data_IF_656300462686
#
_entry.id   IF_656300462686
#
_cell.length_a   1.000
_cell.length_b   1.000
_cell.length_c   1.000
_cell.angle_alpha   90.00
_cell.angle_beta   90.00
_cell.angle_gamma   90.00
#
_symmetry.space_group_name_H-M   'P 1'
#
loop_
_entity.id
_entity.type
_entity.pdbx_description
1 polymer ?
#
# COMPACT_ATOMS: atom_id res chain seq x y z
N UNK A 1 1.73 -32.67 -28.58
CA UNK A 1 2.42 -31.48 -27.92
C UNK A 1 1.46 -30.44 -27.59
N UNK A 2 1.01 -29.74 -26.85
CA UNK A 2 0.38 -28.40 -26.08
C UNK A 2 1.05 -27.26 -27.06
N UNK A 3 0.68 -26.74 -27.96
CA UNK A 3 1.43 -25.60 -28.70
C UNK A 3 1.29 -24.52 -27.53
N UNK A 4 2.08 -23.98 -26.77
CA UNK A 4 1.88 -22.86 -25.49
C UNK A 4 1.25 -21.63 -26.14
N UNK A 5 1.46 -21.69 -27.32
CA UNK A 5 0.49 -20.21 -27.58
C UNK A 5 -0.60 -20.73 -28.30
N UNK A 6 -1.56 -21.80 -28.16
CA UNK A 6 -2.60 -22.29 -28.30
C UNK A 6 -3.19 -22.04 -26.76
N UNK A 7 -2.19 -22.25 -25.75
CA UNK A 7 -2.62 -22.47 -24.27
C UNK A 7 -3.18 -20.57 -23.73
N UNK A 8 -1.92 -19.53 -24.45
CA UNK A 8 -2.35 -18.34 -24.54
C UNK A 8 -2.92 -17.37 -25.48
N UNK A 9 -3.67 -17.54 -26.01
CA UNK A 9 -4.97 -17.07 -27.20
C UNK A 9 -6.45 -17.72 -27.09
N UNK A 10 -6.40 -19.05 -26.06
CA UNK A 10 -7.78 -18.95 -25.46
C UNK A 10 -8.30 -18.70 -24.27
N UNK A 11 -9.30 -18.03 -24.16
CA UNK A 11 -9.79 -16.98 -23.40
C UNK A 11 -10.22 -18.36 -21.94
N UNK A 12 -10.16 -17.90 -20.88
CA UNK A 12 -10.24 -18.86 -19.83
C UNK A 12 -11.71 -17.71 -18.67
N UNK A 13 -12.27 -18.71 -18.75
CA UNK A 13 -13.74 -18.30 -18.17
C UNK A 13 -14.09 -16.78 -19.00
N UNK A 14 -14.08 -17.10 -20.33
CA UNK A 14 -14.16 -15.67 -21.36
C UNK A 14 -13.64 -14.55 -21.53
N UNK A 15 -12.36 -14.40 -20.94
CA UNK A 15 -11.75 -13.54 -20.53
C UNK A 15 -9.56 -14.31 -20.91
N UNK A 16 -9.51 -12.81 -21.81
CA UNK A 16 -8.07 -13.01 -22.61
C UNK A 16 -7.07 -13.30 -20.99
N UNK A 17 -6.24 -14.35 -21.28
CA UNK A 17 -4.94 -14.50 -20.29
C UNK A 17 -4.52 -13.19 -19.45
N UNK A 18 -4.41 -12.43 -20.55
CA UNK A 18 -3.58 -10.74 -20.57
C UNK A 18 -4.64 -10.08 -19.30
N UNK A 19 -5.75 -9.82 -19.49
CA UNK A 19 -7.21 -9.30 -18.62
C UNK A 19 -6.75 -9.94 -17.15
N UNK A 20 -6.74 -11.25 -17.31
CA UNK A 20 -6.79 -12.51 -15.79
C UNK A 20 -5.18 -11.78 -15.09
N UNK A 21 -4.62 -11.88 -15.71
CA UNK A 21 -3.21 -11.64 -14.86
C UNK A 21 -2.96 -9.98 -14.84
N UNK A 22 -3.98 -9.07 -15.32
CA UNK A 22 -4.03 -7.57 -15.12
C UNK A 22 -4.78 -7.59 -13.54
N UNK A 23 -5.71 -7.94 -13.68
CA UNK A 23 -7.08 -8.28 -12.88
C UNK A 23 -6.13 -8.80 -11.34
N UNK A 24 -5.47 -9.78 -11.58
CA UNK A 24 -4.91 -10.54 -10.28
C UNK A 24 -3.46 -9.33 -10.07
N UNK A 25 -2.82 -8.94 -10.74
CA UNK A 25 -2.05 -7.65 -10.13
C UNK A 25 -2.71 -6.58 -9.33
N UNK A 26 -3.74 -6.07 -9.59
CA UNK A 26 -4.70 -5.24 -8.93
C UNK A 26 -4.68 -5.34 -7.91
N UNK A 27 -5.60 -7.14 -7.36
CA UNK A 27 -5.64 -7.89 -6.75
C UNK A 27 -4.78 -8.04 -5.59
N UNK A 28 -3.30 -8.67 -5.88
CA UNK A 28 -2.20 -8.52 -5.29
C UNK A 28 -1.78 -7.41 -4.62
N UNK A 29 -1.75 -6.26 -5.40
CA UNK A 29 -1.26 -4.86 -5.21
C UNK A 29 -2.39 -4.22 -3.87
N UNK A 30 -3.50 -4.53 -4.52
CA UNK A 30 -4.78 -4.13 -3.37
C UNK A 30 -4.50 -4.92 -1.88
N UNK A 31 -4.85 -5.86 -1.93
CA UNK A 31 -4.43 -7.13 -0.42
C UNK A 31 -3.09 -6.43 -0.12
N UNK A 32 -1.81 -6.04 -0.72
CA UNK A 32 -1.07 -5.11 0.13
C UNK A 32 -1.54 -4.05 0.64
N UNK A 33 -1.99 -3.14 0.01
CA UNK A 33 -2.48 -1.93 0.41
C UNK A 33 -3.75 -2.13 2.13
N UNK A 34 -4.56 -3.33 1.83
CA UNK A 34 -5.87 -3.90 2.79
C UNK A 34 -4.42 -3.97 3.85
N UNK A 35 -4.11 -5.45 3.86
CA UNK A 35 -2.70 -5.50 5.08
C UNK A 35 -2.54 -4.56 5.29
N UNK A 36 -1.26 -4.20 4.77
CA UNK A 36 -0.03 -2.79 5.58
C UNK A 36 -0.87 -1.74 5.75
N UNK A 37 -1.91 -1.53 5.21
CA UNK A 37 -2.89 -0.21 5.73
C UNK A 37 -3.18 -0.49 7.08
N UNK A 38 -3.06 -1.40 8.26
CA UNK A 38 -3.32 -1.27 9.44
C UNK A 38 -1.84 -1.41 9.75
N UNK A 39 -0.64 -1.99 9.70
CA UNK A 39 0.36 -1.29 9.96
C UNK A 39 1.35 0.44 9.72
N UNK A 40 0.96 0.52 8.86
CA UNK A 40 1.09 1.78 8.35
C UNK A 40 0.18 2.93 9.52
N UNK A 41 -0.89 2.31 9.74
CA UNK A 41 -1.71 3.27 10.61
C UNK A 41 -1.39 3.55 11.87
N UNK A 42 -0.53 2.10 12.35
CA UNK A 42 0.13 1.55 14.02
C UNK A 42 0.77 2.83 13.70
N UNK A 43 1.61 2.76 13.06
CA UNK A 43 2.45 3.99 12.88
C UNK A 43 1.92 5.58 12.76
N UNK A 44 1.45 5.90 12.10
CA UNK A 44 0.30 7.27 12.50
C UNK A 44 -0.06 7.39 13.80
N UNK A 45 -0.30 5.98 14.19
CA UNK A 45 -1.07 6.45 15.79
C UNK A 45 0.11 6.58 17.02
N UNK A 46 1.03 5.46 16.65
CA UNK A 46 2.38 5.90 17.49
C UNK A 46 3.03 7.47 17.52
N UNK A 47 2.81 8.04 16.61
CA UNK A 47 3.42 9.66 16.75
C UNK A 47 2.62 10.35 17.55
N UNK A 48 1.26 9.94 18.45
CA UNK A 48 -0.05 10.25 19.13
C UNK A 48 0.17 10.24 20.80
N UNK A 49 1.25 9.19 20.72
CA UNK A 49 1.68 8.53 22.20
C UNK A 49 2.74 8.96 22.60
N UNK A 50 2.67 9.29 24.16
CA UNK A 50 3.43 10.02 24.98
C UNK A 50 3.75 8.53 25.81
N UNK A 51 3.31 7.74 26.51
CA UNK A 51 3.36 7.16 26.95
C UNK A 51 4.13 5.87 26.22
N UNK A 52 5.43 5.42 26.85
CA UNK A 52 6.36 4.29 26.69
C UNK A 52 5.53 2.92 26.46
N UNK A 53 4.79 2.54 27.42
CA UNK A 53 4.12 1.20 27.43
C UNK A 53 3.32 1.02 26.17
N UNK A 54 2.83 2.33 26.02
CA UNK A 54 1.19 2.29 24.92
C UNK A 54 2.80 2.28 23.36
N UNK A 55 3.71 2.63 23.26
CA UNK A 55 4.36 2.67 22.25
C UNK A 55 4.97 1.34 21.68
N UNK A 56 5.36 0.46 23.03
CA UNK A 56 5.64 -0.68 22.93
C UNK A 56 4.58 -1.66 22.61
N UNK A 57 3.19 -1.29 23.22
CA UNK A 57 2.06 -2.50 22.94
C UNK A 57 1.91 -2.00 21.29
N UNK A 58 2.06 -1.29 20.73
CA UNK A 58 1.59 -0.72 19.35
C UNK A 58 2.55 -1.47 18.69
N UNK A 59 3.66 -1.49 18.44
CA UNK A 59 4.73 -1.89 17.97
C UNK A 59 4.93 -3.86 18.10
N UNK A 60 4.17 -4.33 19.30
CA UNK A 60 4.03 -5.49 19.57
C UNK A 60 2.63 -5.72 18.97
N UNK A 61 1.53 -5.21 18.71
CA UNK A 61 0.93 -5.10 17.62
C UNK A 61 0.84 -5.80 15.94
N UNK A 62 1.77 -4.76 15.90
CA UNK A 62 2.00 -5.08 14.38
C UNK A 62 3.18 -5.91 14.09
N UNK A 63 3.88 -6.70 15.32
CA UNK A 63 5.09 -7.20 15.15
C UNK A 63 4.83 -8.72 14.23
N UNK A 64 3.58 -9.22 14.49
CA UNK A 64 3.16 -11.06 13.90
C UNK A 64 2.74 -10.59 12.35
N UNK A 65 2.44 -9.33 11.53
CA UNK A 65 2.02 -9.38 10.95
C UNK A 65 2.99 -8.89 9.83
N UNK A 66 3.34 -7.86 10.25
CA UNK A 66 3.96 -6.76 9.34
C UNK A 66 4.95 -7.58 8.21
N UNK A 67 6.00 -8.82 8.46
CA UNK A 67 6.69 -9.01 7.23
C UNK A 67 5.79 -10.18 6.58
N UNK A 68 4.63 -10.72 6.79
CA UNK A 68 3.91 -11.71 6.02
C UNK A 68 2.90 -10.49 4.83
N UNK A 69 2.42 -9.05 5.78
CA UNK A 69 1.63 -8.63 4.47
C UNK A 69 2.97 -7.67 3.33
N UNK A 70 4.31 -7.53 3.63
CA UNK A 70 5.18 -7.05 2.72
C UNK A 70 5.41 -7.92 1.63
N UNK A 71 5.34 -9.90 1.73
CA UNK A 71 5.75 -10.58 0.51
C UNK A 71 4.32 -10.08 -0.47
N UNK A 72 2.87 -9.22 -0.17
CA UNK A 72 2.69 -8.98 -0.97
C UNK A 72 2.95 -8.23 -1.95
N UNK A 73 4.02 -7.26 -2.07
CA UNK A 73 4.17 -6.04 -2.80
C UNK A 73 5.28 -6.60 -3.37
N UNK A 74 5.90 -7.43 -2.49
CA UNK A 74 7.31 -8.62 -3.68
C UNK A 74 6.32 -9.23 -4.79
N UNK A 75 5.75 -9.72 -4.10
CA UNK A 75 5.13 -10.85 -5.45
C UNK A 75 4.53 -10.25 -6.21
N UNK A 76 3.58 -8.81 -6.09
CA UNK A 76 3.54 -8.14 -6.88
C UNK A 76 4.30 -7.38 -8.22
N UNK A 77 5.44 -7.43 -7.48
CA UNK A 77 6.56 -7.00 -8.46
C UNK A 77 7.42 -8.14 -9.67
N UNK A 78 7.25 -9.37 -8.29
CA UNK A 78 7.74 -10.64 -9.60
C UNK A 78 6.60 -10.93 -10.16
N UNK A 79 5.07 -10.88 -10.20
CA UNK A 79 4.14 -10.98 -11.03
C UNK A 79 4.24 -10.01 -11.83
N UNK A 80 4.34 -9.14 -11.94
CA UNK A 80 4.84 -8.03 -13.37
C UNK A 80 6.06 -8.47 -13.63
N UNK A 81 6.80 -8.62 -13.37
CA UNK A 81 7.79 -9.25 -14.36
C UNK A 81 7.64 -9.91 -14.99
N UNK A 82 7.04 -11.00 -14.24
CA UNK A 82 6.43 -12.73 -15.31
C UNK A 82 6.37 -12.61 -15.87
N UNK A 83 4.61 -11.60 -16.15
CA UNK A 83 3.46 -11.75 -16.83
C UNK A 83 3.93 -10.64 -17.76
N UNK A 84 4.24 -9.32 -17.29
CA UNK A 84 4.24 -8.28 -18.14
C UNK A 84 5.67 -7.72 -18.30
N UNK A 85 6.40 -8.10 -18.68
CA UNK A 85 7.89 -7.71 -18.39
C UNK A 85 8.73 -6.35 -18.99
N UNK A 86 7.88 -5.86 -20.05
CA UNK A 86 8.03 -4.63 -20.76
C UNK A 86 7.47 -3.48 -20.10
N UNK A 87 6.44 -3.50 -19.31
CA UNK A 87 5.66 -2.85 -18.59
C UNK A 87 6.12 -2.40 -17.04
N UNK A 88 7.09 -3.82 -16.31
CA UNK A 88 7.84 -3.52 -15.80
C UNK A 88 8.82 -3.13 -15.55
N UNK A 89 9.83 -3.32 -16.99
CA UNK A 89 10.75 -2.22 -17.42
C UNK A 89 10.67 -0.69 -17.09
N UNK A 90 9.38 -0.54 -18.20
CA UNK A 90 9.06 0.94 -18.39
C UNK A 90 8.78 1.52 -17.14
N UNK A 91 7.74 0.67 -16.02
CA UNK A 91 7.45 1.75 -14.45
C UNK A 91 9.07 1.49 -14.05
N UNK A 92 9.78 0.61 -13.76
CA UNK A 92 10.72 1.22 -13.04
C UNK A 92 12.28 2.07 -13.47
N UNK A 93 12.15 2.04 -14.60
CA UNK A 93 12.37 3.41 -15.60
C UNK A 93 12.27 4.37 -15.43
N UNK A 94 11.02 4.62 -15.93
CA UNK A 94 10.00 6.04 -15.81
C UNK A 94 10.19 6.51 -14.28
N UNK A 95 10.16 5.50 -13.38
CA UNK A 95 9.88 5.68 -11.66
C UNK A 95 11.00 5.66 -11.18
N UNK A 96 12.13 5.51 -11.42
CA UNK A 96 13.08 4.94 -10.95
C UNK A 96 13.53 5.66 -9.66
N UNK A 97 13.30 6.91 -9.41
CA UNK A 97 13.50 7.88 -8.13
C UNK A 97 12.27 7.48 -7.26
N UNK A 98 11.19 7.36 -7.46
CA UNK A 98 9.94 7.50 -6.76
C UNK A 98 9.84 5.65 -6.39
N UNK A 99 10.22 4.60 -7.18
CA UNK A 99 10.46 3.21 -6.49
C UNK A 99 11.57 3.32 -5.51
N UNK A 100 12.59 3.98 -5.91
CA UNK A 100 13.97 3.79 -4.75
C UNK A 100 13.84 4.62 -3.19
N UNK A 101 12.51 5.86 -3.58
CA UNK A 101 12.49 6.60 -2.66
C UNK A 101 11.13 5.76 -1.96
N UNK A 102 10.21 4.92 -2.44
CA UNK A 102 9.54 4.12 -1.72
C UNK A 102 10.23 3.01 -0.86
N UNK A 103 10.88 1.96 -1.47
CA UNK A 103 11.70 1.44 -1.39
C UNK A 103 12.64 1.64 0.48
N UNK A 104 13.37 2.67 -0.28
CA UNK A 104 13.93 3.43 0.90
C UNK A 104 12.77 3.56 2.14
N UNK A 105 12.00 4.08 2.05
CA UNK A 105 10.72 4.70 2.99
C UNK A 105 10.38 3.20 3.71
N UNK A 106 9.83 2.24 3.18
CA UNK A 106 9.42 1.17 3.48
C UNK A 106 11.06 0.29 4.30
N UNK A 107 12.28 -0.07 4.13
CA UNK A 107 13.18 -0.37 4.46
C UNK A 107 13.74 0.67 5.98
N UNK A 108 13.16 1.65 5.92
CA UNK A 108 13.63 2.79 7.20
C UNK A 108 12.06 2.41 8.12
N UNK A 109 10.90 2.03 7.76
CA UNK A 109 9.52 1.48 8.23
C UNK A 109 9.79 0.13 8.88
N UNK A 110 10.58 -0.48 8.30
CA UNK A 110 10.65 -1.86 8.80
C UNK A 110 11.80 -2.13 9.89
N UNK A 111 12.99 -1.65 9.45
CA UNK A 111 14.15 -1.67 10.40
C UNK A 111 13.86 -0.52 11.57
N UNK A 112 13.23 0.13 11.92
CA UNK A 112 12.67 1.35 13.10
C UNK A 112 12.02 0.35 14.26
N UNK A 113 11.25 -0.15 14.19
CA UNK A 113 10.71 -0.82 14.83
C UNK A 113 11.79 -1.84 16.13
N UNK A 114 12.97 -2.40 15.05
CA UNK A 114 14.18 -3.23 15.70
C UNK A 114 14.70 -2.95 16.64
N UNK A 115 15.31 -1.39 15.86
CA UNK A 115 16.49 -0.68 16.39
C UNK A 115 16.01 0.32 17.52
N UNK A 116 14.47 -0.03 17.12
CA UNK A 116 13.67 0.94 18.88
C UNK A 116 13.89 0.37 19.96
N UNK A 117 13.88 -1.12 19.94
CA UNK A 117 13.68 -2.20 20.77
C UNK A 117 15.21 -2.22 21.77
N UNK A 118 16.31 -2.22 20.23
CA UNK A 118 17.67 -2.62 20.83
C UNK A 118 18.09 -1.37 21.71
N UNK A 119 17.95 -0.60 22.11
CA UNK A 119 18.62 0.27 23.29
C UNK A 119 17.22 1.17 23.97
N UNK A 120 17.65 1.17 25.32
CA UNK A 120 16.77 1.92 26.47
C UNK A 120 16.92 3.43 26.09
N UNK A 121 18.26 4.07 25.27
CA UNK A 121 18.64 5.21 25.73
C UNK A 121 17.61 6.47 24.78
N UNK A 122 16.91 7.25 25.38
CA UNK A 122 16.40 8.30 25.02
C UNK A 122 16.16 8.40 23.99
N UNK A 123 17.61 9.12 22.94
CA UNK A 123 17.91 10.02 21.76
C UNK A 123 17.60 8.28 21.03
N UNK A 124 17.68 7.52 21.37
CA UNK A 124 18.01 6.23 20.35
C UNK A 124 16.74 5.88 20.14
N UNK A 125 15.75 5.58 21.22
CA UNK A 125 14.23 5.66 21.13
C UNK A 125 13.60 6.34 20.26
N UNK A 126 14.06 7.89 20.42
CA UNK A 126 13.38 9.19 20.08
C UNK A 126 13.67 9.07 18.16
N UNK A 127 14.86 8.88 18.10
CA UNK A 127 15.39 8.54 16.53
C UNK A 127 14.55 7.53 15.36
N UNK A 128 14.41 6.69 16.65
CA UNK A 128 13.64 5.19 15.52
C UNK A 128 11.96 5.36 15.77
N UNK A 129 11.65 6.07 16.69
CA UNK A 129 10.19 6.20 17.30
C UNK A 129 9.90 7.22 15.85
N UNK A 130 10.47 8.66 15.67
CA UNK A 130 10.48 8.95 14.37
C UNK A 130 10.78 8.29 13.01
N UNK A 131 11.71 7.69 12.79
CA UNK A 131 11.83 7.39 11.61
C UNK A 131 10.72 6.06 11.36
N UNK A 132 10.18 5.54 12.42
CA UNK A 132 9.01 4.20 12.13
C UNK A 132 8.02 5.25 11.55
N UNK A 133 7.44 6.34 12.44
CA UNK A 133 6.44 7.31 12.34
C UNK A 133 6.83 8.08 10.43
N UNK A 134 7.88 8.38 10.33
CA UNK A 134 8.30 8.72 9.08
C UNK A 134 7.84 8.04 7.69
N UNK A 135 8.52 6.53 8.14
CA UNK A 135 8.56 5.18 7.30
C UNK A 135 7.23 5.33 7.22
N UNK A 136 6.27 5.23 7.97
CA UNK A 136 4.32 4.81 7.76
C UNK A 136 3.67 5.70 7.42
N UNK A 137 4.16 7.16 7.69
CA UNK A 137 3.64 8.10 6.64
C UNK A 137 4.11 8.43 5.48
N UNK A 138 5.32 8.46 4.88
CA UNK A 138 5.98 8.56 3.47
C UNK A 138 5.51 7.29 2.89
N UNK A 139 5.77 5.77 3.02
CA UNK A 139 5.68 4.96 2.12
C UNK A 139 3.99 5.05 1.57
N UNK A 140 2.77 5.10 2.14
CA UNK A 140 1.46 5.10 1.57
C UNK A 140 1.36 6.52 0.91
N UNK A 141 1.99 7.17 1.38
CA UNK A 141 1.76 9.16 0.38
C UNK A 141 2.84 8.42 -1.06
N UNK A 142 3.75 8.05 -0.74
CA UNK A 142 4.73 7.89 -2.37
C UNK A 142 4.15 6.62 -2.95
N UNK A 143 3.17 5.41 -2.44
CA UNK A 143 2.41 4.35 -3.37
C UNK A 143 1.37 5.50 -4.30
N UNK A 144 0.49 6.17 -3.35
CA UNK A 144 -0.68 6.53 -3.81
C UNK A 144 -0.29 7.62 -4.93
N UNK A 145 0.53 8.36 -4.73
CA UNK A 145 1.34 8.90 -5.86
C UNK A 145 2.04 8.06 -7.08
N UNK A 146 2.64 7.13 -6.52
CA UNK A 146 2.58 6.05 -7.85
C UNK A 146 2.15 5.51 -8.89
N UNK A 147 0.80 5.00 -7.99
CA UNK A 147 -0.41 4.52 -8.45
C UNK A 147 -0.97 5.47 -9.52
N UNK A 148 -1.51 6.74 -9.14
CA UNK A 148 -2.11 7.83 -9.79
C UNK A 148 -1.48 7.96 -10.85
N UNK A 149 -0.35 8.71 -10.73
CA UNK A 149 0.66 9.09 -11.90
C UNK A 149 1.10 7.71 -12.78
N UNK A 150 0.97 6.88 -12.20
CA UNK A 150 1.37 5.43 -13.16
C UNK A 150 -0.39 5.22 -14.52
N UNK A 151 -1.30 5.09 -13.30
CA UNK A 151 -3.00 5.42 -13.72
C UNK A 151 -3.40 6.46 -15.32
N UNK A 152 -3.02 8.03 -14.60
CA UNK A 152 -2.91 8.82 -16.08
C UNK A 152 -1.93 9.29 -17.00
N UNK A 153 -0.58 8.20 -16.70
CA UNK A 153 0.71 8.14 -17.20
C UNK A 153 1.49 9.51 -17.75
N UNK A 154 1.67 10.20 -16.16
CA UNK A 154 2.35 10.90 -15.87
C UNK A 154 3.46 10.79 -16.02
N UNK A 155 4.60 11.87 -16.15
CA UNK A 155 6.26 11.62 -16.06
C UNK A 155 6.25 12.14 -15.06
N UNK A 156 5.98 13.15 -14.10
CA UNK A 156 6.52 13.93 -12.76
C UNK A 156 7.33 13.27 -11.87
N UNK A 157 7.58 13.63 -11.17
CA UNK A 157 8.12 13.22 -9.91
C UNK A 157 6.66 13.15 -8.58
N UNK A 158 6.67 14.56 -8.59
CA UNK A 158 5.79 15.18 -7.88
C UNK A 158 4.60 16.10 -8.98
N UNK A 159 3.42 15.25 -8.86
CA UNK A 159 2.19 15.74 -9.73
C UNK A 159 0.70 16.49 -9.32
N UNK A 160 0.06 17.32 -8.94
CA UNK A 160 -1.29 17.25 -8.30
C UNK A 160 -2.05 16.00 -8.33
N UNK A 161 -2.47 15.15 -9.27
CA UNK A 161 -2.92 14.02 -9.38
C UNK A 161 -2.37 12.63 -8.86
N UNK A 162 -0.88 12.63 -8.76
CA UNK A 162 0.05 12.04 -7.59
C UNK A 162 -0.07 12.25 -6.20
N UNK A 163 0.17 13.62 -6.35
CA UNK A 163 -0.08 14.42 -4.45
C UNK A 163 -1.68 13.61 -3.94
N UNK A 164 -2.69 14.27 -4.58
CA UNK A 164 -4.04 13.52 -4.66
C UNK A 164 -3.99 11.94 -4.00
N UNK A 165 -3.18 11.29 -5.08
CA UNK A 165 -3.60 9.87 -4.68
C UNK A 165 -2.98 9.31 -3.62
N UNK A 166 -1.11 10.33 -3.47
CA UNK A 166 -0.60 10.05 -1.69
C UNK A 166 -1.40 10.56 -0.42
N UNK A 167 -1.85 11.22 -0.70
CA UNK A 167 -2.97 11.90 0.52
C UNK A 167 -4.18 11.09 0.38
N UNK A 168 -4.68 10.49 -0.28
CA UNK A 168 -6.01 9.47 -0.70
C UNK A 168 -5.40 8.35 0.11
N UNK A 169 -4.51 7.64 -0.10
CA UNK A 169 -3.64 6.33 0.30
C UNK A 169 -3.39 6.68 1.45
N UNK A 170 -3.11 7.49 2.00
CA UNK A 170 -2.13 8.10 3.28
C UNK A 170 -3.81 8.07 4.43
N UNK A 171 -4.81 8.79 3.88
CA UNK A 171 -5.85 8.76 4.77
C UNK A 171 -6.48 7.53 4.94
N UNK A 172 -6.60 6.36 4.13
CA UNK A 172 -6.62 5.44 4.03
C UNK A 172 -6.24 4.57 4.90
N UNK A 173 -4.85 4.58 5.48
CA UNK A 173 -4.17 3.79 6.03
C UNK A 173 -5.22 4.23 7.70
N UNK A 174 -5.50 5.63 7.96
CA UNK A 174 -6.04 5.27 8.69
C UNK A 174 -7.46 4.49 9.32
N UNK A 175 -8.02 4.24 8.30
CA UNK A 175 -9.59 3.41 8.01
C UNK A 175 -9.14 2.21 8.26
N UNK A 176 -7.74 1.74 7.78
CA UNK A 176 -7.11 0.36 7.93
C UNK A 176 -6.50 0.02 9.11
N UNK A 177 -5.95 1.01 10.00
CA UNK A 177 -5.84 1.38 11.53
C UNK A 177 -7.48 0.86 11.95
N UNK A 178 -8.19 1.13 11.74
CA UNK A 178 -9.19 1.05 12.36
C UNK A 178 -9.87 -0.50 12.07
N UNK A 179 -10.03 -0.21 11.26
CA UNK A 179 -10.33 -2.20 10.71
C UNK A 179 -9.48 -2.89 11.39
N UNK A 180 -8.48 -2.49 11.39
CA UNK A 180 -7.13 -3.79 11.84
C UNK A 180 -7.41 -3.78 13.39
N UNK A 181 -7.66 -2.55 14.21
CA UNK A 181 -7.97 -2.74 15.58
C UNK A 181 -9.34 -3.52 16.22
N UNK A 182 -10.22 -3.55 14.81
CA UNK A 182 -11.67 -4.49 15.11
C UNK A 182 -10.97 -5.57 14.94
N UNK A 183 -10.27 -6.06 14.16
CA UNK A 183 -9.47 -8.23 13.28
C UNK A 183 -8.82 -7.92 14.94
N UNK A 184 -7.82 -7.03 15.51
CA UNK A 184 -7.25 -7.83 16.67
C UNK A 184 -8.26 -7.86 17.82
N UNK A 185 -9.19 -6.71 18.38
CA UNK A 185 -10.24 -7.21 19.48
C UNK A 185 -11.42 -8.07 19.15
N UNK A 186 -11.84 -8.31 18.14
CA UNK A 186 -13.05 -9.15 17.69
C UNK A 186 -12.07 -10.56 17.54
N UNK A 187 -11.48 -10.63 16.87
CA UNK A 187 -10.95 -12.00 16.36
C UNK A 187 -11.72 -13.08 14.87
N UNK A 188 -11.34 -14.17 14.48
CA UNK A 188 -12.51 -14.54 13.92
C UNK A 188 -12.50 -14.26 12.25
N UNK A 189 -13.54 -15.15 11.43
CA UNK A 189 -13.51 -14.21 10.28
C UNK A 189 -14.29 -13.37 9.60
N UNK A 190 -15.04 -13.07 10.29
CA UNK A 190 -15.96 -11.98 10.48
C UNK A 190 -15.55 -10.74 10.72
N UNK A 191 -14.28 -10.62 11.71
CA UNK A 191 -14.05 -9.47 11.70
C UNK A 191 -12.98 -9.18 10.29
N UNK A 192 -12.37 -10.00 9.62
CA UNK A 192 -12.02 -10.04 8.37
C UNK A 192 -12.98 -9.25 7.24
N UNK A 193 -13.85 -9.83 7.44
CA UNK A 193 -15.21 -9.02 6.37
C UNK A 193 -15.66 -7.77 6.79
N UNK A 194 -15.91 -8.01 7.90
CA UNK A 194 -16.29 -6.46 8.45
C UNK A 194 -14.54 -5.28 8.20
N UNK A 195 -13.60 -5.56 8.21
CA UNK A 195 -12.56 -4.76 7.92
C UNK A 195 -12.51 -4.54 5.85
N UNK A 196 -12.65 -5.92 5.58
CA UNK A 196 -13.10 -6.19 3.69
C UNK A 196 -13.92 -4.67 3.50
N UNK A 197 -15.44 -4.63 3.95
CA UNK A 197 -16.43 -3.63 3.55
C UNK A 197 -16.29 -2.80 3.92
N UNK A 198 -15.74 -2.01 5.30
CA UNK A 198 -14.87 -0.99 5.89
C UNK A 198 -14.34 -0.17 4.61
N UNK A 199 -13.02 -1.27 4.36
CA UNK A 199 -12.30 -1.00 3.38
C UNK A 199 -12.43 -0.42 1.93
N UNK A 200 -13.76 -1.09 1.62
CA UNK A 200 -14.24 -1.49 0.05
C UNK A 200 -15.11 -0.18 -0.28
N UNK A 201 -15.90 0.10 1.27
CA UNK A 201 -16.74 1.37 1.23
C UNK A 201 -15.93 2.59 1.02
N UNK A 202 -15.18 2.81 1.84
CA UNK A 202 -14.16 3.76 1.81
C UNK A 202 -13.12 4.51 0.51
N UNK A 203 -12.92 3.01 -0.17
CA UNK A 203 -12.94 3.30 -1.28
C UNK A 203 -13.66 3.58 -2.03
N UNK A 204 -14.91 3.34 -2.43
CA UNK A 204 -15.96 3.47 -2.69
C UNK A 204 -16.23 5.15 -3.11
N UNK A 205 -16.62 5.37 -1.50
CA UNK A 205 -16.56 6.45 -1.12
C UNK A 205 -15.59 8.32 -1.88
N UNK A 206 -14.55 7.59 -1.97
CA UNK A 206 -13.12 8.28 -2.54
C UNK A 206 -13.08 8.61 -4.15
N UNK A 207 -13.48 7.24 -4.25
CA UNK A 207 -13.73 7.11 -5.98
C UNK A 207 -15.02 7.96 -6.36
N UNK A 208 -15.75 8.00 -5.37
CA UNK A 208 -17.51 8.86 -6.19
C UNK A 208 -16.90 10.41 -5.65
N UNK A 209 -16.43 10.67 -4.69
CA UNK A 209 -16.22 12.20 -4.29
C UNK A 209 -14.86 12.72 -5.30
N UNK A 210 -14.14 11.82 -5.93
CA UNK A 210 -12.96 12.25 -7.00
C UNK A 210 -13.43 12.51 -8.66
N UNK A 211 -14.00 11.26 -8.62
CA UNK A 211 -14.98 11.60 -9.66
C UNK A 211 -15.21 12.84 -10.37
N UNK A 212 -17.10 13.45 -8.91
CA UNK A 212 -17.25 14.49 -9.43
C UNK A 212 -16.57 15.94 -10.00
N UNK A 213 -15.61 15.93 -9.49
CA UNK A 213 -14.75 17.56 -10.34
C UNK A 213 -13.80 17.20 -10.93
N UNK A 214 -13.55 15.53 -11.99
CA UNK A 214 -12.99 15.39 -12.81
C UNK A 214 -14.15 15.34 -13.93
N UNK A 215 -15.35 14.98 -13.95
CA UNK A 215 -15.99 15.04 -14.96
C UNK A 215 -16.61 16.85 -15.29
N UNK A 216 -16.88 17.42 -14.40
CA UNK A 216 -17.22 18.79 -14.47
C UNK A 216 -16.00 19.41 -15.35
N UNK A 217 -14.61 19.23 -15.06
CA UNK A 217 -13.26 20.28 -15.73
C UNK A 217 -12.84 19.04 -17.27
N UNK A 218 -13.48 18.31 -17.94
CA UNK A 218 -13.01 17.22 -19.01
C UNK A 218 -14.78 18.36 -19.99
N UNK A 219 -15.75 18.17 -19.63
CA UNK A 219 -16.94 18.52 -20.13
C UNK A 219 -17.25 19.91 -20.46
N UNK A 220 -16.20 21.03 -19.66
CA UNK A 220 -16.61 22.56 -19.69
C UNK A 220 -15.04 22.79 -20.54
N UNK A 221 -14.40 22.19 -21.08
CA UNK A 221 -12.82 22.75 -21.80
C UNK A 221 -13.20 22.23 -23.01
#
# INVERSE_FOLDING_TARGET
MTNVGTLATKPLFGLPLAELWFALLFFIFGMFLFLDGFDFGVGVLFATRTDEHEKERLLAAAGPFWDGNEVWLVVFGGALFAAFPSVYANLFSRYYLLMFAILAALGLRGLAPEMYEEREDDRWRTLWGYSFVIGSTVTPFLLGLFVMNWLVGATGLITPVGVLGGVTVLVLTIVGLIGGLLRTAVGGPLSLIAYLVTTLVSVGVLSYNVNEPIDRHVIYN
#
